data_IF_466605175065
#
_entry.id   IF_466605175065
#
_cell.length_a   1.000
_cell.length_b   1.000
_cell.length_c   1.000
_cell.angle_alpha   90.00
_cell.angle_beta   90.00
_cell.angle_gamma   90.00
#
_symmetry.space_group_name_H-M   'P 1'
#
loop_
_entity.id
_entity.type
_entity.pdbx_description
1 polymer ?
#
# COMPACT_ATOMS: atom_id res chain seq x y z
N UNK A 1 4.31 -14.06 25.66
CA UNK A 1 3.48 -13.62 24.47
C UNK A 1 4.61 -13.32 23.25
N UNK A 2 4.31 -13.69 22.26
CA UNK A 2 5.57 -13.09 21.02
C UNK A 2 4.46 -11.61 20.47
N UNK A 3 5.68 -10.85 20.70
CA UNK A 3 5.26 -9.58 20.04
C UNK A 3 4.87 -9.72 18.29
N UNK A 4 3.65 -10.52 17.85
CA UNK A 4 4.15 -10.75 16.74
C UNK A 4 2.70 -9.88 16.37
N UNK A 5 2.64 -8.40 15.75
CA UNK A 5 1.95 -7.20 15.34
C UNK A 5 1.43 -7.43 13.92
N UNK A 6 1.26 -9.16 13.29
CA UNK A 6 1.06 -9.48 12.35
C UNK A 6 2.41 -9.52 11.67
N UNK A 7 3.51 -9.80 12.29
CA UNK A 7 5.05 -9.92 11.86
C UNK A 7 5.38 -11.62 11.41
N UNK A 8 4.96 -12.24 10.71
CA UNK A 8 5.26 -13.59 10.58
C UNK A 8 6.60 -13.47 9.88
N UNK A 9 7.12 -14.64 10.18
CA UNK A 9 8.65 -15.00 9.55
C UNK A 9 9.18 -16.12 9.40
N UNK A 10 10.00 -16.49 8.38
CA UNK A 10 9.90 -17.52 7.36
C UNK A 10 9.01 -18.56 6.83
N UNK A 11 9.06 -19.31 6.94
CA UNK A 11 7.42 -20.38 6.79
C UNK A 11 6.44 -19.62 6.53
N UNK A 12 5.86 -19.13 8.05
CA UNK A 12 4.63 -19.01 8.51
C UNK A 12 4.22 -17.84 7.33
N UNK A 13 5.35 -16.42 7.16
CA UNK A 13 5.06 -15.70 5.92
C UNK A 13 4.70 -16.70 5.25
N UNK A 14 5.42 -17.33 4.47
CA UNK A 14 5.04 -18.01 3.32
C UNK A 14 3.89 -18.47 2.98
N UNK A 15 3.40 -19.10 3.88
CA UNK A 15 2.08 -19.98 3.89
C UNK A 15 0.97 -18.83 4.01
N UNK A 16 1.14 -17.96 4.76
CA UNK A 16 0.30 -17.02 5.36
C UNK A 16 -0.05 -16.00 3.86
N UNK A 17 0.78 -15.96 3.45
CA UNK A 17 1.47 -15.10 2.30
C UNK A 17 0.85 -16.00 1.06
N UNK A 18 1.19 -16.88 0.99
CA UNK A 18 0.71 -17.75 -0.49
C UNK A 18 -1.13 -18.08 -0.53
N UNK A 19 -1.45 -18.15 0.56
CA UNK A 19 -2.88 -17.94 1.10
C UNK A 19 -3.81 -16.96 0.82
N UNK A 20 -2.93 -15.83 1.06
CA UNK A 20 -3.78 -13.92 1.04
C UNK A 20 -3.57 -14.11 -0.65
N UNK A 21 -2.92 -14.53 -1.31
CA UNK A 21 -2.38 -13.84 -2.65
C UNK A 21 -3.76 -14.56 -3.59
N UNK A 22 -4.10 -15.58 -3.57
CA UNK A 22 -5.29 -15.99 -3.67
C UNK A 22 -6.71 -15.22 -4.14
N UNK A 23 -6.33 -13.82 -3.30
CA UNK A 23 -7.43 -12.74 -3.20
C UNK A 23 -6.99 -11.48 -4.21
N UNK A 24 -5.61 -11.77 -4.72
CA UNK A 24 -4.88 -10.71 -5.35
C UNK A 24 -4.57 -11.19 -6.32
N UNK A 25 -4.66 -12.59 -7.24
CA UNK A 25 -4.70 -13.03 -8.27
C UNK A 25 -5.48 -12.07 -9.68
N UNK A 26 -5.41 -11.71 -10.67
CA UNK A 26 -6.23 -11.08 -11.78
C UNK A 26 -7.56 -11.50 -12.00
N UNK A 27 -7.64 -12.68 -11.78
CA UNK A 27 -9.70 -13.12 -11.73
C UNK A 27 -10.33 -13.00 -10.60
N UNK A 28 -9.36 -12.89 -9.12
CA UNK A 28 -9.95 -12.27 -8.25
C UNK A 28 -10.36 -10.43 -8.31
N UNK A 29 -9.33 -10.19 -9.27
CA UNK A 29 -9.89 -8.25 -8.91
C UNK A 29 -10.91 -8.39 -9.84
N UNK A 30 -10.73 -9.22 -11.15
CA UNK A 30 -11.84 -9.14 -12.12
C UNK A 30 -12.94 -8.98 -11.31
N UNK A 31 -13.62 -9.82 -10.29
CA UNK A 31 -14.26 -10.26 -9.77
C UNK A 31 -15.35 -9.02 -8.52
N UNK A 32 -13.51 -7.64 -8.35
CA UNK A 32 -14.10 -6.61 -7.67
C UNK A 32 -14.44 -5.85 -8.48
N UNK A 33 -14.24 -5.82 -9.45
CA UNK A 33 -14.52 -4.84 -10.67
C UNK A 33 -16.23 -3.98 -10.33
N UNK A 34 -16.77 -4.70 -9.53
CA UNK A 34 -18.35 -4.27 -9.62
C UNK A 34 -18.69 -3.46 -8.64
N UNK A 35 -17.86 -3.72 -7.95
CA UNK A 35 -18.00 -2.98 -5.97
C UNK A 35 -16.91 -1.81 -6.06
N UNK A 36 -16.12 -1.93 -7.12
CA UNK A 36 -14.92 -0.51 -7.64
C UNK A 36 -16.14 0.36 -8.35
N UNK A 37 -16.52 -0.22 -9.29
CA UNK A 37 -17.22 0.56 -10.33
C UNK A 37 -18.16 1.26 -9.54
N UNK A 38 -18.91 0.79 -8.67
CA UNK A 38 -20.08 1.30 -7.73
C UNK A 38 -19.57 2.34 -7.12
N UNK A 39 -18.20 2.14 -6.23
CA UNK A 39 -17.69 3.15 -5.49
C UNK A 39 -16.84 4.22 -6.15
N UNK A 40 -17.24 4.04 -7.25
CA UNK A 40 -16.33 5.27 -8.08
C UNK A 40 -17.12 5.74 -8.85
N UNK A 41 -18.52 5.54 -9.11
CA UNK A 41 -19.80 6.20 -9.45
C UNK A 41 -20.80 7.24 -8.52
N UNK A 42 -20.43 6.66 -7.30
CA UNK A 42 -20.81 7.18 -5.79
C UNK A 42 -20.06 8.14 -5.87
N UNK A 43 -18.18 8.50 -5.82
CA UNK A 43 -17.87 9.42 -5.67
C UNK A 43 -17.87 10.40 -6.41
N UNK A 44 -18.62 9.99 -7.92
CA UNK A 44 -18.77 10.84 -9.18
C UNK A 44 -19.68 11.93 -8.90
N UNK A 45 -21.10 11.01 -8.40
CA UNK A 45 -21.95 11.89 -7.42
C UNK A 45 -21.80 12.60 -6.68
N UNK A 46 -21.03 12.50 -5.78
CA UNK A 46 -20.69 13.80 -4.45
C UNK A 46 -20.11 14.84 -5.00
N UNK A 47 -19.05 13.99 -5.92
CA UNK A 47 -18.02 14.95 -7.01
C UNK A 47 -19.18 16.09 -7.66
N UNK A 48 -20.03 15.98 -8.02
CA UNK A 48 -20.99 16.59 -8.49
C UNK A 48 -22.30 17.88 -7.90
N UNK A 49 -22.05 17.17 -6.84
CA UNK A 49 -23.23 17.91 -5.65
C UNK A 49 -21.63 18.98 -5.03
N UNK A 50 -20.41 18.90 -5.36
CA UNK A 50 -19.75 19.72 -4.53
C UNK A 50 -19.78 21.26 -4.85
N UNK A 51 -19.97 22.43 -3.60
CA UNK A 51 -19.98 23.53 -4.36
C UNK A 51 -18.78 23.65 -4.97
N UNK A 52 -19.79 25.50 -5.32
CA UNK A 52 -17.75 25.88 -6.22
C UNK A 52 -16.91 26.46 -5.37
N UNK A 53 -16.53 25.81 -4.07
CA UNK A 53 -15.72 26.61 -3.39
C UNK A 53 -14.82 25.57 -3.35
N UNK A 54 -13.63 25.49 -2.66
CA UNK A 54 -12.42 24.26 -2.23
C UNK A 54 -12.78 23.30 -1.24
N UNK A 55 -13.10 22.46 -2.06
CA UNK A 55 -13.60 21.15 -1.30
C UNK A 55 -12.03 20.13 -0.78
N UNK A 56 -12.01 19.53 0.32
CA UNK A 56 -11.35 18.52 0.88
C UNK A 56 -11.45 17.06 0.11
N UNK A 57 -10.93 16.83 -1.12
CA UNK A 57 -11.23 15.46 -1.86
C UNK A 57 -10.13 14.30 -1.08
N UNK A 58 -9.55 14.51 -0.25
CA UNK A 58 -8.87 13.36 0.64
C UNK A 58 -9.60 12.86 1.68
N UNK A 59 -10.36 13.68 2.38
CA UNK A 59 -11.13 13.16 2.99
C UNK A 59 -12.61 11.70 2.41
N UNK A 60 -13.58 12.18 1.28
CA UNK A 60 -14.03 11.68 0.36
C UNK A 60 -13.18 10.55 -0.43
N UNK A 61 -12.14 10.24 -0.50
CA UNK A 61 -11.22 9.52 -1.24
C UNK A 61 -10.84 8.54 -0.14
N UNK A 62 -11.04 8.69 0.92
CA UNK A 62 -10.19 8.31 2.44
C UNK A 62 -11.65 7.28 2.81
N UNK A 63 -12.50 7.70 2.64
CA UNK A 63 -14.26 7.14 3.18
C UNK A 63 -14.42 5.60 1.74
N UNK A 64 -13.93 6.84 0.41
CA UNK A 64 -14.73 5.66 -0.86
C UNK A 64 -13.49 4.35 -0.96
N UNK A 65 -12.27 4.44 -0.45
CA UNK A 65 -11.00 3.58 -0.43
C UNK A 65 -11.10 2.26 0.48
N UNK A 66 -11.75 2.92 1.76
CA UNK A 66 -11.71 2.15 2.83
C UNK A 66 -13.51 1.22 2.77
N UNK A 67 -14.36 1.82 2.50
CA UNK A 67 -15.59 1.20 1.35
C UNK A 67 -15.37 0.11 0.67
N UNK A 68 -14.53 0.43 -0.60
CA UNK A 68 -14.13 -0.76 -1.58
C UNK A 68 -13.34 -1.40 -1.27
N UNK A 69 -12.90 -0.96 -0.28
CA UNK A 69 -11.50 -2.31 0.60
C UNK A 69 -12.59 -3.39 1.29
N UNK A 70 -13.49 -2.86 2.17
CA UNK A 70 -14.17 -3.55 2.94
C UNK A 70 -15.00 -4.82 2.25
N UNK A 71 -15.79 -3.95 1.29
CA UNK A 71 -17.15 -4.92 0.69
C UNK A 71 -15.80 -5.63 -0.67
N UNK A 72 -14.78 -4.84 -1.25
CA UNK A 72 -14.08 -6.41 -1.89
C UNK A 72 -13.35 -7.68 -1.14
N UNK A 73 -13.04 -7.47 -0.50
CA UNK A 73 -11.91 -7.98 0.33
C UNK A 73 -12.59 -8.50 1.56
N UNK A 74 -12.55 -8.21 2.33
CA UNK A 74 -13.84 -8.70 3.49
C UNK A 74 -14.89 -9.29 3.52
N UNK A 75 -16.03 -8.79 2.57
CA UNK A 75 -17.11 -8.41 2.26
C UNK A 75 -18.03 -8.63 3.21
N UNK A 76 -17.50 -7.06 4.14
CA UNK A 76 -18.63 -6.33 5.39
C UNK A 76 -18.71 -4.73 4.57
N UNK A 77 -19.73 -4.19 5.07
CA UNK A 77 -19.91 -2.57 4.74
C UNK A 77 -19.17 -1.88 6.46
N UNK A 78 -18.68 -0.76 5.69
CA UNK A 78 -17.87 -0.11 6.88
C UNK A 78 -18.37 0.37 8.12
N UNK A 79 -19.66 0.64 8.50
CA UNK A 79 -20.17 0.24 9.21
C UNK A 79 -19.92 -0.82 10.27
N UNK A 80 -19.81 -1.84 9.88
CA UNK A 80 -19.32 -2.57 10.76
C UNK A 80 -17.82 -2.21 11.74
N UNK A 81 -16.90 -1.65 10.94
CA UNK A 81 -15.78 -1.50 11.41
C UNK A 81 -15.67 -1.09 12.82
N UNK A 82 -16.64 -0.39 13.33
CA UNK A 82 -17.19 0.50 14.43
C UNK A 82 -16.13 1.71 14.44
N UNK A 83 -17.01 2.96 14.84
CA UNK A 83 -16.46 4.27 14.71
C UNK A 83 -14.86 4.50 15.56
N UNK A 84 -14.90 3.67 16.62
CA UNK A 84 -13.70 3.70 17.55
C UNK A 84 -12.53 3.21 16.51
N UNK A 85 -12.68 2.19 16.03
CA UNK A 85 -11.53 1.44 15.33
C UNK A 85 -10.86 2.17 14.17
N UNK A 86 -11.92 3.16 13.41
CA UNK A 86 -11.54 4.22 12.40
C UNK A 86 -11.03 5.25 13.36
N UNK A 87 -11.38 5.91 13.95
CA UNK A 87 -10.68 6.81 14.60
C UNK A 87 -9.64 6.60 15.32
N UNK A 88 -9.12 5.30 15.62
CA UNK A 88 -7.78 4.78 16.60
C UNK A 88 -6.75 4.52 14.94
N UNK A 89 -7.24 4.41 13.86
CA UNK A 89 -6.30 4.22 12.70
C UNK A 89 -5.81 5.60 12.16
N UNK A 90 -6.88 6.67 11.97
CA UNK A 90 -6.80 7.86 11.63
C UNK A 90 -5.56 8.27 12.25
N UNK A 91 -5.64 8.02 14.03
CA UNK A 91 -4.56 8.75 14.84
C UNK A 91 -3.28 8.10 14.73
N UNK A 92 -3.49 6.88 14.27
CA UNK A 92 -2.13 5.87 13.85
C UNK A 92 -1.50 7.07 12.63
N UNK A 93 -2.06 7.23 11.82
CA UNK A 93 -2.00 8.10 10.50
C UNK A 93 -1.11 9.25 11.02
N UNK A 94 -1.73 10.04 11.65
CA UNK A 94 -1.65 10.83 12.31
C UNK A 94 -0.18 11.48 12.75
N UNK A 95 -0.06 10.49 13.79
CA UNK A 95 1.25 10.20 14.39
C UNK A 95 2.23 9.49 13.79
N UNK A 96 2.55 8.47 12.81
CA UNK A 96 3.27 8.14 12.23
C UNK A 96 3.44 9.11 11.05
N UNK A 97 2.36 9.70 10.27
CA UNK A 97 3.08 10.92 9.47
C UNK A 97 3.65 12.19 9.80
N UNK A 98 3.32 12.43 11.25
CA UNK A 98 3.89 13.30 11.35
C UNK A 98 5.50 13.55 11.42
N UNK A 99 5.93 14.55 10.43
CA UNK A 99 7.85 15.14 10.80
C UNK A 99 8.03 16.23 11.34
N UNK A 100 7.41 16.39 12.59
CA UNK A 100 8.11 17.05 13.43
C UNK A 100 9.71 16.70 13.51
N UNK A 101 10.49 18.28 13.61
CA UNK A 101 11.80 18.17 14.14
C UNK A 101 12.00 17.04 15.02
N UNK A 102 11.07 17.51 16.12
CA UNK A 102 11.59 16.04 17.31
C UNK A 102 11.18 15.00 17.15
N UNK A 103 10.33 14.54 16.18
CA UNK A 103 9.83 13.32 15.41
C UNK A 103 11.01 12.50 14.70
N UNK A 104 11.66 13.68 14.03
CA UNK A 104 12.84 13.48 13.31
C UNK A 104 13.76 12.89 13.58
N UNK A 105 13.78 13.59 15.10
CA UNK A 105 15.43 13.77 15.60
C UNK A 105 15.08 11.99 16.28
N UNK A 106 14.07 12.04 16.90
CA UNK A 106 13.61 10.69 17.96
C UNK A 106 13.96 9.42 16.54
N UNK A 107 13.45 10.10 15.88
CA UNK A 107 13.82 8.47 14.60
C UNK A 107 15.25 8.28 14.25
N UNK A 108 15.56 9.36 14.25
CA UNK A 108 17.79 8.97 14.06
C UNK A 108 18.38 8.76 15.18
N UNK A 109 17.98 8.67 16.40
CA UNK A 109 18.34 8.07 17.75
C UNK A 109 17.97 6.99 18.05
N UNK A 110 16.54 6.66 17.66
CA UNK A 110 16.13 5.45 17.83
C UNK A 110 16.37 4.50 17.12
N UNK A 111 16.75 4.37 15.83
CA UNK A 111 17.25 3.75 14.88
C UNK A 111 18.24 3.40 15.08
N UNK A 112 19.45 4.09 16.33
CA UNK A 112 21.01 3.45 16.38
C UNK A 112 20.27 2.62 17.98
N UNK A 113 19.52 2.58 17.96
CA UNK A 113 19.52 1.92 18.99
C UNK A 113 19.23 0.48 18.94
N UNK A 114 20.09 -0.68 20.08
CA UNK A 114 20.20 -1.61 19.45
C UNK A 114 18.66 -2.54 19.44
N UNK A 115 18.22 -3.30 18.66
CA UNK A 115 16.82 -4.02 18.27
C UNK A 115 16.41 -4.81 20.33
N UNK A 116 16.97 -4.99 21.19
CA UNK A 116 16.63 -5.14 22.46
C UNK A 116 16.38 -3.97 22.84
N UNK A 117 16.65 -3.35 22.95
CA UNK A 117 16.25 -1.52 23.33
C UNK A 117 14.58 -1.14 22.51
N UNK A 118 14.37 -1.55 21.24
CA UNK A 118 13.30 -1.49 20.74
C UNK A 118 12.82 -2.37 21.27
N UNK A 119 12.48 -3.44 21.94
CA UNK A 119 11.73 -4.50 22.70
C UNK A 119 11.27 -3.85 23.89
N UNK A 120 12.23 -2.87 24.48
CA UNK A 120 11.59 -2.33 25.70
C UNK A 120 10.76 -0.99 25.60
N UNK A 121 11.21 -0.37 24.89
CA UNK A 121 10.93 1.08 24.22
C UNK A 121 9.33 0.67 23.93
N UNK A 122 8.81 0.13 23.23
CA UNK A 122 7.32 -0.18 22.47
C UNK A 122 6.41 -0.63 23.34
N UNK A 123 7.15 -1.07 24.79
CA UNK A 123 6.27 -0.98 26.12
C UNK A 123 6.24 -0.02 27.13
N UNK A 124 6.45 1.26 26.85
CA UNK A 124 6.56 2.18 26.99
C UNK A 124 5.30 2.91 26.82
N UNK A 125 4.59 3.57 28.23
CA UNK A 125 3.14 4.19 27.86
C UNK A 125 3.23 5.47 27.03
N UNK A 126 3.75 5.74 26.07
CA UNK A 126 3.79 6.78 25.01
C UNK A 126 2.70 7.33 24.63
N UNK A 127 2.38 8.32 23.87
CA UNK A 127 0.89 8.12 23.25
C UNK A 127 1.09 7.46 21.69
N UNK A 128 2.10 7.29 20.85
CA UNK A 128 2.30 6.37 19.72
C UNK A 128 2.36 5.02 20.36
N UNK A 129 2.36 4.38 21.23
CA UNK A 129 2.56 2.60 21.74
C UNK A 129 1.16 2.41 21.96
N UNK A 130 0.87 3.42 22.95
CA UNK A 130 -0.65 3.24 23.44
C UNK A 130 -2.30 3.53 22.44
N UNK A 131 -1.86 4.25 21.60
CA UNK A 131 -2.52 4.22 20.46
C UNK A 131 -2.40 2.94 19.19
N UNK A 132 -1.00 2.66 19.33
CA UNK A 132 -0.72 1.30 18.16
C UNK A 132 -1.12 0.26 19.17
N UNK A 133 -0.90 0.28 20.28
CA UNK A 133 -1.40 -1.51 21.05
C UNK A 133 -3.28 -1.15 21.33
N UNK A 134 -3.84 -0.24 21.28
CA UNK A 134 -5.39 -0.40 21.31
C UNK A 134 -5.44 -0.79 20.07
N UNK A 135 -4.92 0.05 18.45
CA UNK A 135 -5.15 -0.14 17.38
C UNK A 135 -5.28 -1.29 16.89
N UNK A 136 -4.00 -2.30 17.59
CA UNK A 136 -4.24 -3.54 17.48
C UNK A 136 -5.22 -4.60 18.34
N UNK A 137 -5.59 -4.41 19.43
CA UNK A 137 -6.88 -4.68 20.13
C UNK A 137 -8.10 -4.80 19.45
N UNK A 138 -8.58 -3.41 18.92
CA UNK A 138 -9.39 -2.97 18.17
C UNK A 138 -9.76 -4.10 16.96
N UNK A 139 -8.31 -3.62 15.86
CA UNK A 139 -8.07 -4.74 14.94
C UNK A 139 -8.46 -5.92 15.14
N UNK A 140 -7.87 -6.94 16.23
CA UNK A 140 -8.59 -8.12 16.02
C UNK A 140 -9.87 -8.36 16.59
N UNK A 141 -10.55 -7.24 17.45
CA UNK A 141 -11.80 -7.66 17.95
C UNK A 141 -12.88 -7.43 16.74
N UNK A 142 -12.36 -6.24 15.51
CA UNK A 142 -13.29 -6.52 14.73
C UNK A 142 -12.87 -7.64 13.46
N UNK A 143 -11.59 -8.01 13.22
CA UNK A 143 -11.32 -9.10 12.47
C UNK A 143 -11.85 -10.46 13.39
N UNK A 144 -11.86 -10.56 14.43
CA UNK A 144 -12.17 -11.72 14.87
C UNK A 144 -13.49 -12.00 14.75
N UNK A 145 -14.81 -11.03 14.98
CA UNK A 145 -16.03 -10.60 14.83
C UNK A 145 -16.45 -10.99 13.07
N UNK A 146 -15.66 -10.51 12.14
CA UNK A 146 -16.21 -10.99 10.68
C UNK A 146 -15.45 -12.12 10.13
N UNK A 147 -14.50 -12.81 11.20
CA UNK A 147 -13.82 -14.05 10.57
C UNK A 147 -15.09 -15.41 11.22
N UNK A 148 -15.38 -14.80 12.22
CA UNK A 148 -16.68 -15.91 13.34
C UNK A 148 -17.77 -16.07 12.26
N UNK A 149 -18.35 -14.99 12.30
CA UNK A 149 -19.60 -14.55 11.22
C UNK A 149 -19.71 -15.27 9.98
N UNK A 150 -18.43 -14.73 9.07
CA UNK A 150 -17.94 -16.15 7.55
C UNK A 150 -18.08 -17.30 8.46
N UNK A 151 -17.24 -18.15 9.21
CA UNK A 151 -17.17 -18.81 10.05
C UNK A 151 -19.00 -19.46 9.96
N UNK A 152 -19.58 -19.26 10.93
CA UNK A 152 -21.08 -19.37 11.22
C UNK A 152 -21.67 -19.46 9.83
N UNK A 153 -21.97 -18.79 8.95
CA UNK A 153 -22.72 -18.78 7.83
C UNK A 153 -22.24 -19.88 6.98
N UNK A 154 -21.30 -20.16 6.58
CA UNK A 154 -20.90 -21.54 5.84
C UNK A 154 -21.15 -22.54 6.72
N UNK A 155 -20.99 -22.76 8.41
CA UNK A 155 -22.07 -23.57 8.98
C UNK A 155 -23.11 -23.79 9.00
N UNK A 156 -23.74 -22.65 8.85
CA UNK A 156 -25.14 -22.78 8.78
C UNK A 156 -25.75 -23.18 6.84
N UNK A 157 -24.78 -23.60 5.81
CA UNK A 157 -24.94 -24.10 4.70
C UNK A 157 -25.08 -23.21 3.75
N UNK A 158 -25.12 -21.61 4.03
CA UNK A 158 -25.17 -20.45 3.33
C UNK A 158 -23.44 -20.94 2.32
N UNK A 159 -23.79 -20.72 0.53
CA UNK A 159 -22.33 -20.43 -0.16
C UNK A 159 -21.48 -19.13 0.36
N UNK A 160 -20.03 -19.86 0.46
CA UNK A 160 -19.36 -18.78 0.85
C UNK A 160 -19.42 -17.58 -0.25
N UNK A 161 -19.03 -16.35 0.49
CA UNK A 161 -18.97 -15.00 -0.30
C UNK A 161 -18.21 -15.29 -0.84
N UNK A 162 -18.11 -14.04 -2.08
CA UNK A 162 -16.70 -14.10 -3.01
C UNK A 162 -15.62 -13.12 -2.90
N UNK A 163 -16.02 -12.50 -1.69
CA UNK A 163 -14.53 -12.01 -0.43
C UNK A 163 -13.80 -13.01 -0.26
N UNK A 164 -12.15 -12.45 -0.23
CA UNK A 164 -11.34 -13.15 0.38
C UNK A 164 -11.62 -14.01 1.85
N UNK A 165 -12.07 -13.11 2.68
CA UNK A 165 -12.11 -13.40 3.97
C UNK A 165 -12.71 -14.75 4.06
N UNK A 166 -14.20 -14.43 3.53
CA UNK A 166 -14.96 -15.73 3.08
C UNK A 166 -15.01 -17.09 2.69
N UNK A 167 -13.80 -16.88 1.71
CA UNK A 167 -12.76 -18.15 0.81
C UNK A 167 -11.61 -18.31 2.15
N UNK A 168 -11.08 -17.74 2.64
CA UNK A 168 -10.15 -18.11 3.74
C UNK A 168 -10.72 -18.22 4.81
N UNK A 169 -12.04 -18.52 5.38
CA UNK A 169 -12.32 -19.02 6.37
C UNK A 169 -13.28 -20.04 6.53
N UNK A 170 -13.23 -20.57 4.92
CA UNK A 170 -14.48 -22.16 4.32
C UNK A 170 -13.54 -22.96 4.88
N UNK A 171 -13.88 -23.92 5.65
CA UNK A 171 -12.74 -25.46 6.09
C UNK A 171 -12.59 -25.82 5.03
N UNK A 172 -14.19 -26.23 3.69
CA UNK A 172 -13.84 -26.64 2.76
C UNK A 172 -12.78 -26.12 1.81
N UNK A 173 -12.45 -24.72 2.23
CA UNK A 173 -11.02 -24.67 1.26
C UNK A 173 -9.49 -24.90 1.16
N UNK A 174 -9.44 -25.26 0.14
CA UNK A 174 -7.95 -25.31 0.45
C UNK A 174 -6.74 -24.65 0.75
N UNK A 175 -7.38 -23.28 0.47
CA UNK A 175 -6.18 -22.19 1.30
C UNK A 175 -6.64 -22.00 2.65
N UNK A 176 -7.73 -22.51 3.33
CA UNK A 176 -7.92 -22.32 4.21
C UNK A 176 -6.88 -21.16 5.69
N UNK A 177 -7.38 -20.74 6.17
CA UNK A 177 -6.61 -19.96 7.78
C UNK A 177 -6.98 -20.37 8.76
N UNK A 178 -6.41 -21.03 9.54
CA UNK A 178 -6.51 -20.64 11.29
C UNK A 178 -6.79 -19.15 11.48
N UNK A 179 -7.88 -19.19 12.73
CA UNK A 179 -8.46 -17.96 13.45
C UNK A 179 -7.30 -17.32 13.63
N UNK A 180 -6.45 -17.71 14.31
CA UNK A 180 -5.42 -16.76 14.99
C UNK A 180 -4.38 -16.08 13.75
N UNK A 181 -4.30 -16.02 12.64
CA UNK A 181 -3.48 -16.56 11.57
C UNK A 181 -4.56 -15.52 10.61
N UNK A 182 -5.57 -15.82 10.70
CA UNK A 182 -6.36 -14.87 9.64
C UNK A 182 -7.09 -13.90 10.43
N UNK A 183 -7.37 -13.61 11.05
CA UNK A 183 -7.88 -12.33 11.84
C UNK A 183 -7.18 -11.51 12.12
N UNK A 184 -5.85 -11.11 12.28
CA UNK A 184 -4.67 -10.41 12.52
C UNK A 184 -4.63 -9.54 11.16
N UNK A 185 -4.67 -10.22 9.87
CA UNK A 185 -4.79 -10.12 8.43
C UNK A 185 -6.00 -8.99 8.41
N UNK A 186 -7.36 -9.20 8.66
CA UNK A 186 -8.39 -7.97 8.52
C UNK A 186 -7.78 -6.49 9.02
N UNK A 187 -7.22 -6.45 9.84
CA UNK A 187 -6.69 -4.97 10.04
C UNK A 187 -5.41 -4.89 9.17
N UNK A 188 -4.53 -5.32 9.17
CA UNK A 188 -3.32 -5.20 7.92
C UNK A 188 -4.13 -4.66 6.85
N UNK A 189 -5.01 -5.36 6.13
CA UNK A 189 -5.46 -5.03 4.69
C UNK A 189 -6.17 -3.90 5.19
N UNK A 190 -7.06 -3.52 6.25
CA UNK A 190 -7.83 -2.43 6.28
C UNK A 190 -6.79 -1.08 5.87
N UNK A 191 -6.12 -1.42 6.88
CA UNK A 191 -4.96 0.36 7.36
C UNK A 191 -4.23 -0.20 6.00
N UNK A 192 -3.51 -1.34 5.14
CA UNK A 192 -2.58 -0.73 4.26
C UNK A 192 -3.86 -0.77 2.30
N UNK A 193 -4.48 -1.56 2.46
CA UNK A 193 -5.13 -0.55 1.27
C UNK A 193 -5.63 0.88 1.24
N UNK A 194 -6.73 0.99 2.43
CA UNK A 194 -7.26 2.25 1.97
C UNK A 194 -6.42 3.38 1.77
N UNK A 195 -5.11 3.66 3.02
CA UNK A 195 -4.61 5.11 2.98
C UNK A 195 -3.73 5.05 1.77
N UNK A 196 -2.77 4.57 1.27
CA UNK A 196 -2.14 4.43 -0.02
C UNK A 196 -2.60 4.49 -1.31
N UNK A 197 -3.75 4.01 -1.70
CA UNK A 197 -4.87 4.05 -2.62
C UNK A 197 -5.02 5.81 -2.77
N UNK A 198 -5.92 6.49 -1.20
CA UNK A 198 -5.97 7.51 -1.30
C UNK A 198 -5.36 8.52 -1.32
N UNK A 199 -3.80 8.21 -0.90
CA UNK A 199 -2.85 9.50 -0.82
C UNK A 199 -2.82 9.11 -2.62
N UNK A 200 -1.99 8.30 -3.47
CA UNK A 200 -2.15 8.21 -4.64
C UNK A 200 -3.07 8.61 -5.57
N UNK A 201 -4.29 8.32 -5.19
CA UNK A 201 -5.58 9.23 -6.21
C UNK A 201 -5.36 11.15 -6.04
N UNK A 202 -5.16 10.97 -4.89
CA UNK A 202 -5.58 12.90 -4.01
C UNK A 202 -3.85 13.62 -5.21
N UNK A 203 -3.15 12.82 -4.79
CA UNK A 203 -1.91 13.10 -5.54
C UNK A 203 -1.75 13.46 -7.21
N UNK A 204 -2.52 12.35 -7.46
CA UNK A 204 -3.16 12.16 -9.20
C UNK A 204 -3.84 13.54 -9.19
N UNK A 205 -4.91 13.88 -8.39
CA UNK A 205 -6.35 15.15 -8.66
C UNK A 205 -5.27 16.03 -8.67
N UNK A 206 -4.55 16.12 -7.40
CA UNK A 206 -3.74 17.42 -7.35
C UNK A 206 -2.82 17.86 -9.18
N UNK A 207 -1.88 17.01 -9.06
CA UNK A 207 -1.30 17.33 -10.43
C UNK A 207 -1.82 17.44 -11.41
N UNK A 208 -3.37 17.03 -11.54
CA UNK A 208 -4.12 16.88 -12.64
C UNK A 208 -4.72 18.66 -12.90
N UNK A 209 -5.15 18.67 -11.26
CA UNK A 209 -5.57 20.39 -10.97
C UNK A 209 -4.28 21.37 -11.68
N UNK A 210 -3.38 21.26 -11.35
CA UNK A 210 -2.17 21.97 -11.97
C UNK A 210 -1.39 22.00 -13.44
N UNK A 211 -2.42 20.97 -13.87
CA UNK A 211 -1.73 20.61 -15.41
C UNK A 211 -2.94 20.43 -15.98
N UNK A 212 -3.46 21.28 -16.65
CA UNK A 212 -5.12 21.48 -17.39
C UNK A 212 -5.29 21.02 -18.89
N UNK A 213 -4.16 21.17 -19.09
CA UNK A 213 -3.98 20.56 -20.87
C UNK A 213 -3.62 18.84 -20.66
N UNK A 214 -2.54 18.57 -19.72
CA UNK A 214 -2.72 17.38 -19.93
C UNK A 214 -4.04 16.12 -19.40
N UNK A 215 -5.03 17.16 -18.41
CA UNK A 215 -6.31 16.55 -18.01
C UNK A 215 -7.01 16.79 -18.95
N UNK A 216 -6.87 17.67 -19.96
CA UNK A 216 -8.08 17.21 -21.09
C UNK A 216 -7.36 16.30 -22.23
N UNK A 217 -6.14 16.15 -22.56
CA UNK A 217 -5.54 15.03 -23.03
C UNK A 217 -5.76 13.62 -22.60
N UNK A 218 -5.80 13.63 -21.49
CA UNK A 218 -6.05 12.20 -20.59
C UNK A 218 -7.78 11.72 -20.81
N UNK A 219 -8.39 13.11 -20.55
CA UNK A 219 -9.72 12.82 -20.94
C UNK A 219 -10.65 12.36 -22.21
N UNK A 220 -9.60 13.10 -23.03
CA UNK A 220 -9.98 12.43 -24.17
C UNK A 220 -9.87 11.16 -25.13
N UNK A 221 -8.32 10.68 -24.22
CA UNK A 221 -8.01 9.64 -24.52
C UNK A 221 -8.90 8.36 -24.04
N UNK A 222 -9.24 8.91 -22.52
CA UNK A 222 -10.83 8.01 -21.96
C UNK A 222 -11.60 7.44 -22.45
N UNK A 223 -12.52 8.94 -22.58
CA UNK A 223 -13.71 8.91 -23.48
C UNK A 223 -13.23 7.88 -24.93
N UNK A 224 -12.21 8.17 -25.59
CA UNK A 224 -11.89 7.60 -26.96
C UNK A 224 -11.81 5.92 -26.72
N UNK A 225 -10.99 5.24 -25.61
CA UNK A 225 -10.76 4.09 -25.27
C UNK A 225 -12.41 3.33 -24.91
N UNK A 226 -13.06 4.10 -23.67
CA UNK A 226 -14.42 3.65 -23.10
C UNK A 226 -15.24 3.70 -24.15
N UNK A 227 -15.52 4.73 -25.24
CA UNK A 227 -16.73 4.80 -25.91
C UNK A 227 -18.29 4.56 -25.29
N UNK A 228 -18.65 3.74 -25.86
CA UNK A 228 -20.34 2.77 -24.60
C UNK A 228 -20.13 1.78 -23.59
N UNK A 229 -18.48 1.66 -23.56
CA UNK A 229 -18.47 0.38 -22.76
C UNK A 229 -17.44 0.63 -21.81
N UNK A 230 -18.35 0.22 -20.61
CA UNK A 230 -17.32 0.57 -19.19
C UNK A 230 -16.04 -0.33 -18.85
N UNK A 231 -16.11 -1.79 -20.08
CA UNK A 231 -15.05 -2.82 -19.56
C UNK A 231 -13.91 -2.44 -19.70
N UNK A 232 -12.60 -3.12 -18.95
CA UNK A 232 -11.32 -2.51 -18.54
C UNK A 232 -10.47 -2.47 -19.73
N UNK A 233 -10.47 -1.40 -20.49
CA UNK A 233 -9.16 -1.24 -21.45
C UNK A 233 -8.31 -0.82 -21.40
N UNK A 234 -7.91 -0.77 -19.65
CA UNK A 234 -6.60 0.02 -19.17
C UNK A 234 -5.50 0.01 -19.93
N UNK A 235 -5.47 -1.50 -20.05
CA UNK A 235 -3.79 -1.59 -21.12
C UNK A 235 -3.92 -1.33 -22.48
N UNK A 236 -5.09 -0.22 -23.10
CA UNK A 236 -4.90 0.62 -24.34
C UNK A 236 -4.88 1.81 -24.05
N UNK A 237 -4.68 2.02 -22.68
CA UNK A 237 -4.79 3.78 -22.48
C UNK A 237 -3.12 4.35 -21.89
N UNK A 238 -2.52 4.38 -23.20
CA UNK A 238 -0.86 4.52 -22.81
C UNK A 238 -0.72 6.10 -21.90
N UNK A 239 -1.72 7.22 -22.32
CA UNK A 239 -1.62 8.51 -21.72
C UNK A 239 -2.22 8.26 -19.74
N UNK A 240 -2.91 7.49 -19.52
CA UNK A 240 -3.43 7.09 -18.05
C UNK A 240 -2.45 6.23 -17.74
N UNK A 241 -1.67 5.10 -18.45
CA UNK A 241 -0.94 4.29 -17.66
C UNK A 241 0.41 5.33 -17.18
N UNK A 242 0.62 5.91 -18.32
CA UNK A 242 1.98 6.81 -17.88
C UNK A 242 1.69 7.92 -16.95
N UNK A 243 0.53 8.67 -16.64
CA UNK A 243 -0.02 9.54 -15.60
C UNK A 243 0.10 8.41 -14.35
N UNK A 244 -0.22 7.14 -13.78
CA UNK A 244 -0.74 6.50 -13.17
C UNK A 244 1.28 6.15 -12.49
N UNK A 245 2.06 5.48 -13.64
CA UNK A 245 3.71 5.91 -12.76
C UNK A 245 4.12 6.74 -13.00
N UNK A 246 4.03 7.79 -13.51
CA UNK A 246 4.51 9.10 -12.55
C UNK A 246 3.93 9.91 -11.29
N UNK A 247 2.48 9.46 -11.07
CA UNK A 247 2.35 9.85 -9.77
C UNK A 247 2.68 8.79 -8.81
N UNK A 248 3.04 7.49 -9.20
CA UNK A 248 3.33 6.69 -8.36
C UNK A 248 5.21 6.46 -8.08
N UNK A 249 5.76 7.06 -8.90
CA UNK A 249 7.28 7.85 -9.33
C UNK A 249 7.50 9.41 -8.14
N UNK A 250 6.89 10.30 -8.46
CA UNK A 250 6.75 11.21 -8.17
C UNK A 250 6.05 11.35 -5.92
N UNK A 251 5.14 10.43 -6.49
CA UNK A 251 4.27 10.27 -4.53
C UNK A 251 4.26 9.07 -4.51
N UNK A 252 4.65 8.00 -3.99
CA UNK A 252 4.96 7.03 -3.37
C UNK A 252 4.52 7.26 -2.08
N UNK A 253 3.22 6.48 -1.98
CA UNK A 253 2.26 6.27 -0.90
C UNK A 253 3.89 5.96 0.36
N UNK A 254 4.59 4.92 0.31
CA UNK A 254 5.42 4.72 1.08
C UNK A 254 6.69 5.23 0.73
N UNK A 255 7.22 6.27 1.31
CA UNK A 255 8.91 6.88 0.74
C UNK A 255 9.40 5.94 1.52
N UNK A 256 10.03 5.45 2.49
CA UNK A 256 10.54 4.73 3.29
C UNK A 256 10.01 3.32 3.57
N UNK A 257 10.97 2.57 3.63
CA UNK A 257 11.09 0.88 4.19
C UNK A 257 12.21 0.39 4.70
N UNK A 258 11.77 -0.52 6.02
CA UNK A 258 13.37 -0.93 7.03
C UNK A 258 13.39 -2.44 6.71
N UNK A 259 14.29 -2.64 6.85
CA UNK A 259 14.81 -4.36 6.74
C UNK A 259 15.43 -4.66 7.51
N UNK A 260 15.50 -5.85 8.27
CA UNK A 260 16.64 -6.31 9.81
C UNK A 260 17.00 -6.86 9.37
N UNK A 261 18.69 -7.08 9.12
CA UNK A 261 19.32 -7.66 9.39
C UNK A 261 19.65 -9.32 9.92
N UNK A 262 19.64 -10.46 9.02
CA UNK A 262 19.22 -11.60 9.66
C UNK A 262 20.63 -12.10 10.26
N UNK A 263 21.75 -11.89 9.45
CA UNK A 263 23.15 -12.33 9.27
C UNK A 263 24.02 -11.33 9.34
N UNK A 264 24.94 -11.57 9.69
CA UNK A 264 25.96 -10.24 9.38
C UNK A 264 26.43 -10.83 7.44
N UNK A 265 26.67 -9.36 7.18
CA UNK A 265 26.78 -9.76 5.55
C UNK A 265 27.31 -8.39 5.31
N UNK A 266 27.35 -8.80 3.95
CA UNK A 266 27.78 -7.10 3.06
C UNK A 266 27.24 -7.08 1.35
N UNK A 267 26.65 -6.18 1.96
CA UNK A 267 25.65 -5.28 0.42
C UNK A 267 26.37 -4.77 -0.48
N UNK A 268 26.73 -5.32 -1.76
CA UNK A 268 27.02 -4.36 -2.95
C UNK A 268 26.73 -3.34 -3.43
N UNK A 269 27.17 -2.61 -3.60
CA UNK A 269 26.83 -1.46 -4.35
C UNK A 269 26.96 -1.55 -5.87
N UNK A 270 25.48 -1.71 -6.70
CA UNK A 270 25.91 -1.37 -7.98
C UNK A 270 26.54 -0.20 -8.67
N UNK A 271 26.58 0.52 -7.91
CA UNK A 271 27.58 2.16 -8.12
C UNK A 271 28.40 2.45 -7.40
N UNK A 272 29.79 2.56 -7.58
CA UNK A 272 30.45 2.66 -6.36
C UNK A 272 30.29 4.11 -5.98
N UNK A 273 30.16 4.46 -5.21
CA UNK A 273 30.36 5.75 -3.65
C UNK A 273 31.43 6.25 -3.40
N UNK A 274 31.54 7.48 -3.11
CA UNK A 274 32.77 8.13 -2.73
C UNK A 274 32.39 9.04 -0.99
N UNK A 275 33.29 8.23 -0.07
CA UNK A 275 33.44 8.70 1.22
C UNK A 275 34.05 9.90 1.38
N UNK A 276 33.47 10.31 2.72
CA UNK A 276 33.93 11.99 3.04
C UNK A 276 35.58 12.05 2.99
N UNK A 277 35.82 10.48 3.03
CA UNK A 277 37.79 10.68 2.95
C UNK A 277 38.49 10.55 1.53
N UNK A 278 37.35 10.72 0.77
CA UNK A 278 37.92 10.33 -0.86
C UNK A 278 37.98 9.07 -1.29
N UNK A 279 37.31 8.23 -0.28
CA UNK A 279 37.88 6.62 -0.88
C UNK A 279 36.71 5.86 -1.72
N UNK A 280 36.52 5.03 -2.71
CA UNK A 280 35.71 4.80 -3.34
C UNK A 280 35.46 3.45 -2.33
N UNK A 281 33.77 3.37 -2.28
CA UNK A 281 33.42 2.40 -1.42
C UNK A 281 32.14 1.24 -2.55
N UNK A 282 32.58 0.12 -2.31
CA UNK A 282 32.01 -0.21 -3.40
C UNK A 282 31.00 -1.70 -2.54
N UNK A 283 31.32 -1.31 -1.34
CA UNK A 283 30.02 -2.39 -0.44
C UNK A 283 30.48 -2.07 0.93
N UNK A 284 28.74 -2.08 1.49
CA UNK A 284 28.25 -1.66 2.71
C UNK A 284 28.03 -3.15 3.90
N UNK A 285 29.61 -3.22 4.89
CA UNK A 285 29.25 -4.37 5.72
C UNK A 285 28.17 -3.90 6.30
N UNK A 286 27.35 -4.85 6.56
CA UNK A 286 25.75 -4.68 7.74
C UNK A 286 26.01 -6.26 8.87
N UNK A 287 25.88 -5.70 10.15
CA UNK A 287 25.35 -6.58 11.19
C UNK A 287 24.33 -7.19 11.41
N UNK A 288 24.46 -8.25 11.68
CA UNK A 288 23.52 -9.05 12.28
C UNK A 288 22.80 -7.83 13.62
N UNK A 289 20.98 -7.90 13.33
CA UNK A 289 20.50 -6.98 14.05
C UNK A 289 20.31 -5.58 13.80
N UNK A 290 21.26 -5.15 12.51
CA UNK A 290 21.02 -3.56 12.17
C UNK A 290 19.88 -3.73 11.25
N UNK A 291 19.39 -2.79 11.32
CA UNK A 291 18.61 -1.67 10.69
C UNK A 291 18.80 -1.30 9.08
N UNK A 292 18.41 -1.47 7.98
CA UNK A 292 18.59 -1.02 6.90
C UNK A 292 17.24 -0.23 6.49
N UNK A 293 17.43 1.22 5.95
CA UNK A 293 16.47 1.73 5.78
C UNK A 293 16.23 2.18 3.99
N UNK A 294 15.45 1.79 3.54
CA UNK A 294 15.35 1.90 1.85
C UNK A 294 14.37 3.17 1.59
N UNK A 295 15.28 3.66 0.98
CA UNK A 295 14.86 5.05 0.75
C UNK A 295 14.08 5.77 -0.24
N UNK A 296 13.17 5.07 -0.87
CA UNK A 296 12.01 5.10 -2.37
C UNK A 296 11.70 6.44 -2.82
N UNK A 297 11.35 7.57 -1.98
CA UNK A 297 11.64 8.28 -2.26
C UNK A 297 12.57 9.15 -3.20
N UNK A 298 13.93 8.84 -2.32
CA UNK A 298 14.73 9.08 -2.88
C UNK A 298 15.42 8.59 -4.09
N UNK A 299 15.51 7.19 -3.80
CA UNK A 299 15.30 6.33 -5.69
C UNK A 299 14.92 7.17 -6.62
N UNK A 300 13.66 6.84 -6.54
CA UNK A 300 12.31 7.21 -7.31
C UNK A 300 12.90 8.52 -7.93
N UNK A 301 13.76 9.81 -6.93
CA UNK A 301 14.63 11.10 -7.84
C UNK A 301 15.53 11.00 -8.32
N UNK A 302 16.14 10.09 -8.06
CA UNK A 302 17.82 10.39 -8.82
C UNK A 302 18.22 10.54 -10.10
N UNK A 303 18.88 11.61 -10.54
CA UNK A 303 18.97 12.03 -11.75
C UNK A 303 19.27 10.68 -12.36
N UNK A 304 20.43 9.41 -11.98
CA UNK A 304 21.35 8.66 -12.83
C UNK A 304 20.12 7.88 -13.37
N UNK A 305 18.59 7.44 -12.70
CA UNK A 305 17.45 6.65 -12.78
C UNK A 305 16.53 7.48 -13.62
N UNK A 306 16.33 8.64 -13.82
CA UNK A 306 15.22 9.19 -13.97
C UNK A 306 15.40 10.44 -14.64
N UNK A 307 16.55 10.87 -15.33
CA UNK A 307 16.74 11.78 -16.41
C UNK A 307 17.33 13.11 -15.28
N UNK A 308 17.03 14.45 -16.15
CA UNK A 308 17.51 15.66 -15.71
C UNK A 308 16.78 16.41 -14.68
N UNK A 309 15.15 15.70 -14.85
CA UNK A 309 14.43 16.45 -14.32
C UNK A 309 13.24 15.54 -12.93
N UNK A 310 13.71 14.38 -12.37
CA UNK A 310 13.48 13.79 -11.38
C UNK A 310 12.29 14.25 -10.58
N UNK A 311 12.44 15.47 -10.12
CA UNK A 311 11.68 16.25 -9.60
C UNK A 311 10.52 16.97 -9.95
N UNK A 312 10.18 16.98 -10.83
CA UNK A 312 8.94 17.42 -12.18
C UNK A 312 7.71 16.34 -12.38
N UNK A 313 6.79 16.75 -12.55
CA UNK A 313 5.88 16.02 -12.52
C UNK A 313 5.97 16.04 -13.98
N UNK A 314 5.94 14.88 -15.01
CA UNK A 314 6.58 14.55 -16.25
C UNK A 314 6.29 13.08 -16.86
N UNK A 315 4.39 12.56 -17.05
CA UNK A 315 4.29 11.49 -17.76
C UNK A 315 5.09 11.19 -19.20
N UNK A 316 5.20 11.86 -19.41
CA UNK A 316 5.63 12.04 -21.11
C UNK A 316 7.35 10.83 -21.10
N UNK A 317 8.01 11.21 -20.05
CA UNK A 317 9.10 10.18 -19.61
C UNK A 317 8.71 8.56 -20.07
N UNK A 318 7.58 7.95 -20.08
CA UNK A 318 6.60 6.79 -19.90
C UNK A 318 6.60 7.03 -21.87
N UNK A 319 6.27 7.67 -21.94
CA UNK A 319 5.78 7.53 -23.81
C UNK A 319 6.74 7.65 -24.91
N UNK A 320 8.21 8.33 -24.48
CA UNK A 320 9.18 8.53 -25.21
C UNK A 320 10.22 7.88 -25.38
N UNK A 321 9.97 6.48 -24.67
CA UNK A 321 10.96 5.15 -24.86
C UNK A 321 12.21 5.65 -23.49
N UNK A 322 12.06 7.09 -23.17
CA UNK A 322 13.05 7.45 -22.19
C UNK A 322 13.32 6.86 -20.71
N UNK A 323 12.98 5.50 -20.77
CA UNK A 323 12.95 4.67 -19.57
C UNK A 323 14.39 3.82 -19.59
N UNK A 324 14.72 3.89 -18.14
CA UNK A 324 15.87 3.63 -17.48
C UNK A 324 16.56 2.03 -17.77
N UNK A 325 17.62 1.92 -18.99
CA UNK A 325 17.89 1.06 -19.74
C UNK A 325 18.72 -0.18 -18.82
N UNK A 326 19.24 0.15 -17.48
CA UNK A 326 19.56 -0.68 -16.25
C UNK A 326 18.95 -1.67 -15.70
N UNK A 327 19.32 -2.50 -15.24
CA UNK A 327 18.59 -3.72 -14.29
C UNK A 327 17.76 -2.66 -13.57
N UNK A 328 15.76 -3.29 -13.84
CA UNK A 328 15.12 -2.97 -13.25
C UNK A 328 14.68 -3.00 -11.69
N UNK A 329 14.71 -2.13 -11.21
CA UNK A 329 14.46 -2.76 -9.51
C UNK A 329 13.14 -2.59 -8.88
N UNK A 330 11.88 -3.16 -8.40
CA UNK A 330 10.89 -4.12 -8.01
C UNK A 330 9.99 -4.29 -9.34
N UNK A 331 8.66 -4.23 -8.84
CA UNK A 331 8.11 -5.26 -9.89
C UNK A 331 7.09 -4.48 -11.01
N UNK A 332 7.05 -3.18 -10.94
CA UNK A 332 6.62 -2.57 -12.00
C UNK A 332 6.99 -1.33 -12.46
N UNK A 333 7.38 -0.88 -13.31
CA UNK A 333 7.42 0.13 -14.41
C UNK A 333 9.54 0.36 -13.22
N UNK A 334 9.98 -0.37 -13.20
CA UNK A 334 11.45 0.19 -12.01
C UNK A 334 10.80 0.93 -11.07
N UNK A 335 10.17 0.78 -10.15
CA UNK A 335 9.67 1.37 -9.04
C UNK A 335 9.36 0.59 -8.04
N UNK A 336 10.04 1.13 -6.95
CA UNK A 336 9.75 0.60 -5.87
C UNK A 336 8.72 1.25 -4.62
N UNK A 337 7.58 1.33 -5.58
CA UNK A 337 5.97 2.06 -4.94
C UNK A 337 5.01 1.29 -4.29
N UNK A 338 5.92 -0.29 -4.91
CA UNK A 338 4.91 -2.01 -3.93
C UNK A 338 6.30 -2.80 -3.72
N UNK A 339 6.65 -2.07 -3.35
CA UNK A 339 8.04 -3.01 -2.87
C UNK A 339 8.80 -3.86 -3.82
N UNK A 340 9.60 -5.07 -3.11
CA UNK A 340 9.90 -6.20 -3.88
C UNK A 340 10.14 -7.45 -3.68
N UNK A 341 10.49 -8.45 -4.54
CA UNK A 341 11.05 -10.10 -3.64
C UNK A 341 9.79 -10.33 -2.77
N UNK A 342 9.80 -11.48 -2.03
CA UNK A 342 9.11 -12.09 -0.87
C UNK A 342 7.60 -11.26 -0.61
N UNK A 343 8.44 -10.23 -0.03
CA UNK A 343 7.78 -8.98 0.80
C UNK A 343 6.99 -7.87 -0.70
N UNK A 344 6.63 -8.12 -1.94
CA UNK A 344 5.87 -7.10 -2.77
C UNK A 344 4.66 -6.85 -2.03
N UNK A 345 4.47 -5.88 -2.46
CA UNK A 345 2.60 -5.58 -2.30
C UNK A 345 1.93 -6.82 -2.35
N UNK A 346 0.54 -7.00 -1.49
CA UNK A 346 -0.37 -7.79 -1.69
C UNK A 346 -1.38 -6.92 -3.22
N UNK A 347 -1.62 -5.53 -2.81
CA UNK A 347 -2.40 -5.48 -3.73
C UNK A 347 -2.15 -4.81 -4.69
N UNK A 348 -0.83 -4.86 -5.08
CA UNK A 348 -0.34 -4.23 -6.82
C UNK A 348 -1.47 -4.59 -7.78
N UNK A 349 -1.86 -5.66 -7.99
CA UNK A 349 -2.68 -5.83 -8.83
C UNK A 349 -4.14 -5.38 -9.15
N UNK A 350 -4.54 -5.38 -7.84
CA UNK A 350 -6.01 -4.24 -7.40
C UNK A 350 -5.43 -2.86 -8.16
N UNK A 351 -3.99 -2.09 -7.75
CA UNK A 351 -3.98 -0.84 -8.00
C UNK A 351 -3.53 -0.75 -9.53
N UNK A 352 -2.95 -2.00 -10.54
CA UNK A 352 -2.66 -1.63 -11.34
C UNK A 352 -3.23 -3.25 -12.14
N UNK A 353 -4.38 -3.31 -12.63
CA UNK A 353 -4.77 -4.35 -13.35
C UNK A 353 -4.08 -4.96 -14.52
N UNK A 354 -3.62 -6.18 -14.67
CA UNK A 354 -2.27 -6.06 -15.86
C UNK A 354 -1.06 -6.41 -14.95
N UNK A 355 -0.28 -5.82 -14.26
CA UNK A 355 0.34 -6.31 -13.31
C UNK A 355 0.50 -7.63 -12.56
N UNK A 356 0.50 -8.94 -13.51
CA UNK A 356 0.79 -10.30 -12.40
C UNK A 356 1.75 -11.12 -13.10
#
# INVERSE_FOLDING_TARGET
MSLNAGWYLGSDHRRIRSALNTGFTAAAVRSYYAVFKVVAEQICEQLESFPSAATDVCSLLSAATLEATCQAILGCPTQDLGEEFVANNREIIKLTASQSEVHVLADAIVSRLPTWVWRVVIHLPTKIFAVAHRGRFLGNQVGGRIVREKKEATAQGLEAGSDLFSRLADPNNSDMLAEEDLVPQAGVVLVAGQETTTNTISFGLFELAKHPDFQNKLRAEIYSALGNNTTLAYESMPLLNAFIREILRLYPAVPLSDCIVLEDTVIPLGESVMSSRGKPINQIPVRKDEIVTMAFAAYQRLPSRWGKDPHLFNPSRWLDGETYQGEAVGPYANLLSFFGGPHICLGITIDLPGVG
#
